data_IF_239962110086
#
_entry.id   IF_239962110086
#
_cell.length_a   1.000
_cell.length_b   1.000
_cell.length_c   1.000
_cell.angle_alpha   90.00
_cell.angle_beta   90.00
_cell.angle_gamma   90.00
#
_symmetry.space_group_name_H-M   'P 1'
#
loop_
_entity.id
_entity.type
_entity.pdbx_description
1 polymer ?
#
# COMPACT_ATOMS: atom_id res chain seq x y z
N UNK A 1 -3.98 37.69 6.14
CA UNK A 1 -3.28 36.95 4.79
C UNK A 1 -4.58 36.13 4.61
N UNK A 2 -5.13 35.83 3.61
CA UNK A 2 -6.02 35.11 2.93
C UNK A 2 -5.93 33.76 3.09
N UNK A 3 -6.74 33.08 3.62
CA UNK A 3 -6.15 31.16 3.66
C UNK A 3 -6.52 31.30 2.17
N UNK A 4 -5.31 30.50 1.19
CA UNK A 4 -5.82 30.13 -0.23
C UNK A 4 -6.70 28.63 0.14
N UNK A 5 -7.70 28.46 -0.28
CA UNK A 5 -8.65 27.51 -0.13
C UNK A 5 -8.05 26.78 -1.25
N UNK A 6 -7.12 25.99 -1.31
CA UNK A 6 -6.39 24.96 -2.12
C UNK A 6 -7.75 23.84 -2.13
N UNK A 7 -8.32 23.76 -3.26
CA UNK A 7 -9.70 22.78 -3.56
C UNK A 7 -8.80 22.11 -3.87
N UNK A 8 -9.23 20.82 -2.91
CA UNK A 8 -8.30 19.85 -3.07
C UNK A 8 -9.08 18.43 -4.31
N UNK A 9 -10.27 19.33 -4.81
CA UNK A 9 -11.38 18.75 -5.73
C UNK A 9 -10.87 18.97 -7.04
N UNK A 10 -10.34 20.44 -7.12
CA UNK A 10 -9.51 20.83 -8.54
C UNK A 10 -8.65 19.76 -9.35
N UNK A 11 -9.47 19.05 -9.97
CA UNK A 11 -8.97 18.62 -10.88
C UNK A 11 -8.18 19.25 -12.04
N UNK A 12 -6.90 19.37 -12.24
CA UNK A 12 -6.39 20.23 -13.15
C UNK A 12 -7.18 19.50 -14.73
N UNK A 13 -7.79 20.87 -15.32
CA UNK A 13 -8.13 20.37 -16.44
C UNK A 13 -7.08 19.85 -17.51
N UNK A 14 -7.27 18.61 -17.66
CA UNK A 14 -6.49 18.02 -18.51
C UNK A 14 -6.60 18.68 -20.54
N UNK A 15 -6.24 18.52 -20.80
CA UNK A 15 -6.42 18.99 -22.94
C UNK A 15 -6.48 18.15 -23.25
N UNK A 16 -7.76 18.61 -23.92
CA UNK A 16 -8.97 17.50 -24.71
C UNK A 16 -8.83 15.75 -25.21
N UNK A 17 -6.91 16.37 -25.39
CA UNK A 17 -6.81 14.76 -26.10
C UNK A 17 -6.09 13.76 -25.20
N UNK A 18 -6.59 13.61 -23.77
CA UNK A 18 -5.86 12.92 -22.75
C UNK A 18 -7.36 12.30 -21.68
N UNK A 19 -7.40 11.21 -21.71
CA UNK A 19 -8.01 10.71 -20.69
C UNK A 19 -8.26 10.75 -19.18
N UNK A 20 -8.96 11.32 -18.77
CA UNK A 20 -8.86 11.20 -16.95
C UNK A 20 -7.93 10.05 -16.94
N UNK A 21 -7.02 9.76 -15.92
CA UNK A 21 -6.94 8.45 -15.56
C UNK A 21 -6.99 8.44 -13.94
N UNK A 22 -7.71 7.94 -12.97
CA UNK A 22 -8.15 8.24 -12.01
C UNK A 22 -6.94 7.80 -10.78
N UNK A 23 -6.19 8.48 -10.64
CA UNK A 23 -4.72 8.28 -9.91
C UNK A 23 -5.08 7.62 -8.25
N UNK A 24 -6.08 8.14 -8.01
CA UNK A 24 -6.79 8.04 -6.56
C UNK A 24 -7.14 6.42 -6.24
N UNK A 25 -7.45 5.59 -7.16
CA UNK A 25 -7.19 4.13 -6.93
C UNK A 25 -6.20 3.32 -6.27
N UNK A 26 -4.83 4.46 -6.90
CA UNK A 26 -3.31 3.56 -6.75
C UNK A 26 -2.95 4.38 -5.31
N UNK A 27 -3.77 5.10 -4.75
CA UNK A 27 -2.82 5.57 -3.62
C UNK A 27 -2.96 4.62 -2.52
N UNK A 28 -2.03 4.83 -1.55
CA UNK A 28 -1.85 3.47 -0.38
C UNK A 28 -2.63 4.33 0.71
N UNK A 29 -3.35 3.38 1.41
CA UNK A 29 -3.85 3.74 2.68
C UNK A 29 -3.16 4.35 3.78
N UNK A 30 -3.20 4.93 4.37
CA UNK A 30 -2.34 6.03 5.25
C UNK A 30 -3.23 5.84 6.50
N UNK A 31 -2.82 5.00 7.90
CA UNK A 31 -3.36 6.23 8.97
C UNK A 31 -2.93 6.51 9.82
N UNK A 32 -2.70 7.51 10.25
CA UNK A 32 -2.14 8.41 11.19
C UNK A 32 -0.43 8.46 10.77
N UNK A 33 -0.58 9.08 9.61
CA UNK A 33 0.55 9.25 8.72
C UNK A 33 2.02 7.75 8.83
N UNK A 34 0.88 6.72 9.14
CA UNK A 34 1.48 5.12 9.07
C UNK A 34 1.05 4.59 8.11
N UNK A 35 1.55 3.64 7.02
CA UNK A 35 1.10 2.81 5.78
C UNK A 35 0.31 1.61 6.45
N UNK A 36 -0.60 1.37 6.30
CA UNK A 36 -2.03 0.19 6.30
C UNK A 36 -0.95 -1.37 6.71
N UNK A 37 -0.35 -1.31 5.70
CA UNK A 37 0.41 -2.02 5.64
C UNK A 37 1.52 -2.21 7.07
N UNK A 38 2.29 -1.44 7.22
CA UNK A 38 3.58 -1.11 8.37
C UNK A 38 2.54 -1.75 10.08
N UNK A 39 1.22 -0.90 9.84
CA UNK A 39 0.27 -0.97 11.24
C UNK A 39 -0.47 -2.46 11.22
N UNK A 40 -0.20 -3.28 10.00
CA UNK A 40 -0.76 -4.51 9.77
C UNK A 40 0.62 -5.50 10.59
N UNK A 41 1.64 -5.43 10.39
CA UNK A 41 2.82 -5.89 10.99
C UNK A 41 2.10 -5.65 12.31
N UNK A 42 2.80 -4.55 12.76
CA UNK A 42 2.67 -4.20 14.24
C UNK A 42 1.47 -4.71 15.36
N UNK A 43 0.47 -4.74 14.53
CA UNK A 43 -0.75 -5.22 14.76
C UNK A 43 -1.01 -6.81 15.27
N UNK A 44 -0.72 -7.66 14.03
CA UNK A 44 0.04 -8.70 13.52
C UNK A 44 0.88 -8.96 14.84
N UNK A 45 1.88 -8.65 15.17
CA UNK A 45 2.90 -9.13 16.33
C UNK A 45 1.99 -8.82 17.74
N UNK A 46 1.61 -7.84 18.16
CA UNK A 46 0.38 -7.32 19.34
C UNK A 46 -0.15 -8.46 19.32
N UNK A 47 -1.03 -9.45 18.29
CA UNK A 47 -1.91 -10.45 18.82
C UNK A 47 -1.18 -11.97 18.58
N UNK A 48 -0.02 -11.83 17.90
CA UNK A 48 1.34 -13.49 18.47
C UNK A 48 1.58 -12.91 19.93
N UNK A 49 1.87 -11.84 19.74
CA UNK A 49 2.24 -11.67 21.05
C UNK A 49 1.39 -12.26 22.33
N UNK A 50 0.16 -11.66 22.45
CA UNK A 50 -1.07 -11.79 23.30
C UNK A 50 -1.56 -13.63 23.16
N UNK A 51 -1.60 -14.06 22.14
CA UNK A 51 -1.72 -15.92 22.25
C UNK A 51 -0.49 -16.39 23.13
N UNK A 52 0.66 -15.93 22.66
CA UNK A 52 2.21 -16.31 23.34
C UNK A 52 1.77 -15.99 24.69
N UNK A 53 1.64 -15.28 25.27
CA UNK A 53 1.48 -14.51 26.77
C UNK A 53 2.81 -13.65 26.38
N UNK A 54 3.67 -13.41 25.80
CA UNK A 54 5.13 -12.71 25.71
C UNK A 54 4.99 -11.53 24.62
N UNK A 55 3.94 -11.05 25.44
CA UNK A 55 3.53 -9.48 24.23
C UNK A 55 4.89 -8.29 24.15
N UNK A 56 5.84 -8.59 24.64
CA UNK A 56 6.67 -7.01 25.05
C UNK A 56 7.91 -7.91 23.52
N UNK A 57 8.54 -9.12 23.60
CA UNK A 57 9.63 -9.33 22.58
C UNK A 57 8.77 -9.78 21.53
N UNK A 58 7.77 -10.20 21.32
CA UNK A 58 6.89 -10.20 20.23
C UNK A 58 6.67 -8.70 19.33
N UNK A 59 6.42 -7.82 20.22
CA UNK A 59 6.06 -6.16 19.81
C UNK A 59 7.07 -5.43 19.58
N UNK A 60 8.50 -5.51 20.13
CA UNK A 60 9.56 -5.54 20.10
C UNK A 60 9.75 -6.42 18.63
N UNK A 61 9.96 -6.96 18.09
CA UNK A 61 10.35 -7.82 16.83
C UNK A 61 9.60 -7.37 15.57
N UNK A 62 8.16 -6.38 16.23
CA UNK A 62 7.21 -6.50 15.57
C UNK A 62 7.64 -4.90 14.68
N UNK A 63 7.78 -4.16 15.79
CA UNK A 63 8.61 -3.05 14.92
C UNK A 63 10.10 -2.89 14.42
N UNK A 64 11.00 -3.84 15.02
CA UNK A 64 11.84 -4.00 14.02
C UNK A 64 11.52 -4.28 12.63
N UNK A 65 10.64 -5.33 12.99
CA UNK A 65 9.74 -5.82 11.29
C UNK A 65 9.20 -4.45 10.05
N UNK A 66 8.50 -3.96 10.86
CA UNK A 66 8.19 -2.81 10.17
C UNK A 66 9.01 -1.58 9.94
N UNK A 67 9.88 -1.36 10.68
CA UNK A 67 10.69 -0.35 10.17
C UNK A 67 11.81 -0.75 9.08
N UNK A 68 11.93 -1.98 9.12
CA UNK A 68 13.10 -2.86 8.02
C UNK A 68 11.71 -2.86 6.67
N UNK A 69 10.60 -3.24 7.02
CA UNK A 69 9.27 -3.31 5.57
C UNK A 69 9.63 -1.97 4.78
N UNK A 70 9.20 -1.09 6.05
CA UNK A 70 9.24 0.57 5.49
C UNK A 70 10.50 0.84 5.00
N UNK A 71 11.92 0.47 5.36
CA UNK A 71 12.92 0.70 4.50
C UNK A 71 13.27 0.04 3.18
N UNK A 72 12.56 -1.00 2.90
CA UNK A 72 12.38 -2.30 2.03
C UNK A 72 11.73 -1.55 1.17
N UNK A 73 10.52 -0.95 1.26
CA UNK A 73 9.64 -0.13 0.35
C UNK A 73 9.82 0.90 -0.19
N UNK A 74 10.90 1.53 0.53
CA UNK A 74 10.88 2.92 0.23
C UNK A 74 12.45 2.46 -1.11
N UNK A 75 13.06 1.69 -0.81
CA UNK A 75 14.25 1.57 -1.45
C UNK A 75 13.98 0.73 -2.60
N UNK A 76 13.08 0.06 -3.07
CA UNK A 76 12.41 -0.66 -4.16
C UNK A 76 11.72 -0.77 -4.68
N UNK A 77 11.42 -0.77 -5.99
CA UNK A 77 9.81 -0.99 -7.34
C UNK A 77 9.23 -1.80 -6.05
N UNK A 78 8.10 -1.27 -6.17
CA UNK A 78 6.76 -1.63 -5.67
C UNK A 78 6.17 -3.21 -5.96
N UNK A 79 6.37 -4.26 -5.08
CA UNK A 79 6.16 -5.36 -5.53
C UNK A 79 7.23 -6.62 -5.61
N UNK A 80 8.38 -6.25 -5.39
CA UNK A 80 9.54 -6.56 -5.81
C UNK A 80 10.14 -7.11 -4.11
N UNK A 81 9.54 -7.21 -2.79
CA UNK A 81 9.63 -7.86 -1.80
C UNK A 81 8.66 -9.04 -2.26
N UNK A 82 7.11 -8.70 -2.54
CA UNK A 82 6.08 -10.11 -2.97
C UNK A 82 6.63 -10.73 -4.32
N UNK A 83 7.72 -10.39 -4.88
CA UNK A 83 8.38 -10.89 -5.89
C UNK A 83 9.71 -12.04 -5.83
N UNK A 84 10.33 -11.19 -4.20
CA UNK A 84 10.96 -11.97 -3.98
C UNK A 84 10.74 -13.13 -3.16
N UNK A 85 10.11 -12.70 -2.24
CA UNK A 85 8.88 -14.34 -1.27
C UNK A 85 8.49 -15.32 -2.47
N UNK A 86 8.13 -14.62 -3.20
CA UNK A 86 7.56 -16.08 -4.41
C UNK A 86 8.86 -16.63 -4.75
N UNK A 87 9.72 -15.89 -5.38
CA UNK A 87 10.72 -16.84 -5.78
C UNK A 87 11.68 -18.15 -5.02
N UNK A 88 11.42 -17.49 -3.81
CA UNK A 88 12.07 -18.18 -2.64
C UNK A 88 10.40 -19.58 -2.08
N UNK A 89 9.44 -19.03 -2.98
CA UNK A 89 8.77 -20.18 -2.49
C UNK A 89 7.66 -19.93 -1.03
N UNK A 90 7.85 -18.82 -0.92
CA UNK A 90 7.51 -18.82 0.46
C UNK A 90 5.99 -18.21 0.54
N UNK A 91 5.56 -17.71 -0.75
CA UNK A 91 4.36 -17.23 -1.52
C UNK A 91 3.70 -17.80 -2.12
N UNK A 92 2.46 -18.78 -2.36
CA UNK A 92 2.32 -18.90 -3.74
C UNK A 92 1.02 -17.87 -4.41
N UNK A 93 1.56 -17.39 -5.33
CA UNK A 93 0.98 -16.43 -5.50
C UNK A 93 -0.41 -16.90 -6.79
N UNK A 94 -1.05 -17.61 -6.63
CA UNK A 94 -2.37 -18.32 -7.69
C UNK A 94 -2.36 -17.30 -8.63
N UNK A 95 -2.24 -17.50 -10.23
CA UNK A 95 -2.61 -16.28 -11.56
C UNK A 95 -3.66 -15.85 -10.96
N UNK A 96 -3.53 -14.34 -10.92
CA UNK A 96 -4.36 -13.64 -10.58
C UNK A 96 -5.24 -13.46 -11.83
N UNK A 97 -6.35 -13.51 -12.07
CA UNK A 97 -7.01 -13.66 -13.57
C UNK A 97 -6.98 -12.57 -13.60
N UNK A 98 -5.90 -11.98 -14.95
CA UNK A 98 -6.18 -11.21 -15.66
C UNK A 98 -7.21 -10.34 -15.70
N UNK A 99 -7.27 -9.17 -14.65
CA UNK A 99 -8.04 -8.12 -14.77
C UNK A 99 -8.17 -7.48 -15.85
N UNK A 100 -9.54 -7.40 -16.42
CA UNK A 100 -9.44 -6.89 -17.92
C UNK A 100 -9.02 -5.44 -18.16
N UNK A 101 -8.15 -5.46 -19.49
CA UNK A 101 -7.37 -4.13 -19.80
C UNK A 101 -8.04 -2.81 -19.17
N UNK A 102 -7.75 -2.02 -18.36
CA UNK A 102 -8.14 -0.44 -18.12
C UNK A 102 -8.35 -0.01 -19.39
N UNK A 103 -8.14 0.00 -20.07
CA UNK A 103 -8.04 0.67 -21.61
C UNK A 103 -9.42 -0.05 -22.58
N UNK A 104 -9.89 -1.25 -21.89
CA UNK A 104 -10.87 -1.34 -22.27
C UNK A 104 -12.09 -1.14 -21.86
N UNK A 105 -12.40 -0.81 -20.48
CA UNK A 105 -13.47 0.14 -19.87
C UNK A 105 -14.04 1.16 -21.06
N UNK A 106 -15.13 1.21 -21.24
CA UNK A 106 -15.67 2.02 -21.66
C UNK A 106 -16.42 2.98 -20.40
N UNK A 107 -15.70 4.04 -19.91
CA UNK A 107 -16.54 5.19 -19.60
C UNK A 107 -17.63 5.63 -19.92
N UNK A 108 -18.57 5.70 -20.04
CA UNK A 108 -20.48 6.11 -20.41
C UNK A 108 -19.94 7.37 -20.64
N UNK A 109 -20.40 7.24 -22.31
CA UNK A 109 -20.39 8.50 -22.79
C UNK A 109 -21.51 9.56 -22.12
#
# INVERSE_FOLDING_TARGET
MSKIDVDKDAKPALPETHTYIPTGINQKWSLMSIESDTLGIILGAIAIGNYTRDVLPFMIAGVFIAAGYAYIKGKYPRGRLKHLLWWYGLINTKQTRSKPNPYNRRFYK
#
